data_IF_020378147681
#
_entry.id   IF_020378147681
#
_cell.length_a   1.000
_cell.length_b   1.000
_cell.length_c   1.000
_cell.angle_alpha   90.00
_cell.angle_beta   90.00
_cell.angle_gamma   90.00
#
_symmetry.space_group_name_H-M   'P 1'
#
loop_
_entity.id
_entity.type
_entity.pdbx_description
1 polymer ?
#
# COMPACT_ATOMS: atom_id res chain seq x y z
N UNK A 1 -15.11 1.77 -6.65
CA UNK A 1 -14.56 1.91 -4.79
C UNK A 1 -15.04 3.13 -4.70
N UNK A 2 -15.85 3.36 -3.86
CA UNK A 2 -16.22 4.92 -2.99
C UNK A 2 -15.16 5.57 -2.56
N UNK A 3 -14.95 6.61 -2.92
CA UNK A 3 -13.52 7.89 -2.61
C UNK A 3 -14.08 8.55 -2.20
N UNK A 4 -13.77 9.58 -1.58
CA UNK A 4 -14.18 10.91 -0.89
C UNK A 4 -14.99 11.83 -2.44
N UNK A 5 -14.77 11.84 -3.49
CA UNK A 5 -15.45 12.12 -4.53
C UNK A 5 -16.67 11.61 -5.66
N UNK A 6 -17.06 10.33 -4.69
CA UNK A 6 -18.16 9.38 -4.82
C UNK A 6 -17.03 8.18 -5.65
N UNK A 7 -18.47 7.45 -6.36
CA UNK A 7 -17.71 6.33 -6.97
C UNK A 7 -16.62 6.55 -7.99
N UNK A 8 -15.97 5.67 -8.01
CA UNK A 8 -14.77 5.44 -9.15
C UNK A 8 -15.01 4.37 -9.27
N UNK A 9 -14.22 4.01 -10.53
CA UNK A 9 -14.01 2.58 -11.57
C UNK A 9 -12.26 2.77 -10.73
N UNK A 10 -11.32 2.09 -10.74
CA UNK A 10 -10.43 1.78 -10.79
C UNK A 10 -9.87 0.61 -11.38
N UNK A 11 -8.64 0.30 -12.18
CA UNK A 11 -7.89 -0.59 -12.75
C UNK A 11 -7.23 -1.55 -11.60
N UNK A 12 -7.29 -2.27 -11.26
CA UNK A 12 -6.75 -3.74 -10.05
C UNK A 12 -6.49 -4.52 -10.64
N UNK A 13 -4.98 -4.53 -10.75
CA UNK A 13 -4.54 -5.96 -11.13
C UNK A 13 -4.33 -6.29 -9.65
N UNK A 14 -3.73 -7.84 -10.23
CA UNK A 14 -2.79 -8.60 -8.90
C UNK A 14 -1.16 -8.32 -9.12
N UNK A 15 -0.76 -8.05 -8.05
CA UNK A 15 0.43 -7.66 -7.70
C UNK A 15 0.93 -8.57 -6.88
N UNK A 16 2.21 -9.27 -6.96
CA UNK A 16 2.95 -10.39 -6.28
C UNK A 16 4.01 -9.48 -5.16
N UNK A 17 4.22 -9.43 -4.23
CA UNK A 17 5.28 -8.55 -3.13
C UNK A 17 5.90 -9.64 -2.33
N UNK A 18 6.90 -9.04 -1.55
CA UNK A 18 7.91 -10.02 -0.91
C UNK A 18 7.70 -9.31 0.13
N UNK A 19 7.33 -9.36 1.38
CA UNK A 19 7.45 -8.66 2.51
C UNK A 19 7.69 -9.31 3.89
N UNK A 20 8.89 -8.74 4.78
CA UNK A 20 9.59 -9.88 5.46
C UNK A 20 10.09 -11.41 5.15
N UNK A 21 10.12 -11.44 3.97
CA UNK A 21 10.61 -12.65 3.25
C UNK A 21 9.58 -13.59 2.88
N UNK A 22 8.26 -13.01 3.24
CA UNK A 22 7.23 -13.59 2.56
C UNK A 22 6.39 -12.89 1.65
N UNK A 23 6.43 -14.10 0.42
CA UNK A 23 5.64 -13.95 -0.74
C UNK A 23 4.03 -14.09 -0.62
N UNK A 24 3.70 -12.75 -1.07
CA UNK A 24 1.79 -12.89 -0.99
C UNK A 24 1.72 -11.89 -2.07
N UNK A 25 0.44 -12.26 -2.68
CA UNK A 25 -0.12 -11.79 -3.75
C UNK A 25 -1.09 -10.64 -3.45
N UNK A 26 -1.10 -9.37 -3.61
CA UNK A 26 -2.39 -8.39 -3.12
C UNK A 26 -3.10 -7.64 -4.70
N UNK A 27 -4.11 -7.09 -4.94
CA UNK A 27 -4.81 -6.29 -5.32
C UNK A 27 -3.92 -5.26 -5.10
N UNK A 28 -3.55 -4.34 -6.56
CA UNK A 28 -2.77 -3.36 -6.92
C UNK A 28 -4.03 -2.37 -7.77
N UNK A 29 -4.07 -1.26 -6.78
CA UNK A 29 -5.00 0.08 -7.54
C UNK A 29 -4.03 0.90 -8.37
N UNK A 30 -4.22 0.78 -9.49
CA UNK A 30 -3.23 1.76 -10.56
C UNK A 30 -4.16 3.08 -10.36
N UNK A 31 -3.44 4.30 -10.04
CA UNK A 31 -3.79 5.97 -10.26
C UNK A 31 -3.47 6.72 -11.05
N UNK A 32 -4.07 7.06 -12.40
CA UNK A 32 -3.28 8.22 -12.83
C UNK A 32 -2.31 9.25 -12.25
N UNK A 33 -0.55 9.40 -12.86
CA UNK A 33 -0.18 10.42 -12.43
C UNK A 33 0.31 10.25 -11.10
N UNK A 34 0.53 8.91 -10.18
CA UNK A 34 0.99 8.47 -9.07
C UNK A 34 2.58 7.32 -9.71
N UNK A 35 3.56 8.07 -10.14
CA UNK A 35 4.42 7.05 -10.37
C UNK A 35 5.44 5.98 -9.46
N UNK A 36 4.65 6.96 -7.65
CA UNK A 36 5.05 5.63 -7.11
C UNK A 36 4.67 4.61 -6.63
N UNK A 37 5.02 3.75 -5.40
CA UNK A 37 4.37 2.71 -5.28
C UNK A 37 4.05 3.40 -3.28
N UNK A 38 2.60 3.33 -3.45
CA UNK A 38 2.10 3.81 -2.58
C UNK A 38 1.64 2.62 -1.35
N UNK A 39 2.18 2.38 -0.18
CA UNK A 39 1.17 1.21 0.97
C UNK A 39 0.26 1.69 1.32
N UNK A 40 -0.96 1.24 1.31
CA UNK A 40 -2.30 1.68 1.76
C UNK A 40 -2.71 1.61 3.25
N UNK A 41 -3.26 2.08 3.61
CA UNK A 41 -3.56 1.69 5.02
C UNK A 41 -4.05 0.24 5.36
N UNK A 42 -4.87 -0.79 4.87
CA UNK A 42 -4.85 -1.80 4.35
C UNK A 42 -4.05 -2.49 4.98
N UNK A 43 -2.48 -2.59 5.22
CA UNK A 43 -1.04 -2.91 5.51
C UNK A 43 -1.39 -2.88 7.37
N UNK A 44 -2.24 -1.87 7.68
CA UNK A 44 -1.86 -1.61 9.26
C UNK A 44 -3.32 -2.22 9.59
N UNK A 45 -4.01 -2.87 9.21
CA UNK A 45 -5.26 -4.01 9.96
C UNK A 45 -4.48 -4.65 10.94
N UNK A 46 -3.10 -5.49 10.22
CA UNK A 46 -2.75 -6.55 11.43
C UNK A 46 -1.44 -6.11 12.16
N UNK A 47 -0.54 -4.92 11.14
CA UNK A 47 0.75 -4.19 11.71
C UNK A 47 0.88 -3.46 11.84
N UNK A 48 2.12 -2.79 12.63
CA UNK A 48 2.60 -1.82 13.03
C UNK A 48 3.35 -1.24 12.36
N UNK A 49 3.82 0.34 11.99
CA UNK A 49 3.93 1.20 11.42
C UNK A 49 4.96 2.04 12.15
N UNK A 50 6.12 2.36 12.08
CA UNK A 50 6.90 2.66 13.08
C UNK A 50 8.26 3.67 11.97
N UNK A 51 7.51 5.35 12.20
CA UNK A 51 8.56 6.04 11.58
C UNK A 51 9.51 6.95 12.07
N UNK A 52 10.44 6.79 11.98
CA UNK A 52 11.73 7.32 12.76
C UNK A 52 12.50 8.31 11.56
N UNK A 53 12.27 9.74 11.51
CA UNK A 53 12.38 10.34 10.45
C UNK A 53 13.96 11.11 10.89
N UNK A 54 14.06 10.93 11.97
CA UNK A 54 15.76 11.33 12.10
C UNK A 54 16.40 10.48 11.72
N UNK A 55 16.08 9.48 12.37
CA UNK A 55 16.77 8.61 12.36
C UNK A 55 16.66 8.18 10.39
N UNK A 56 15.97 7.87 10.29
CA UNK A 56 15.50 8.01 8.48
C UNK A 56 15.20 6.26 8.26
N UNK A 57 14.16 5.94 9.23
CA UNK A 57 14.18 4.69 9.61
C UNK A 57 12.79 4.41 9.59
N UNK A 58 12.03 3.40 8.65
CA UNK A 58 11.11 2.99 8.75
C UNK A 58 10.41 1.57 9.13
N UNK A 59 10.03 1.40 9.65
CA UNK A 59 9.76 -0.58 9.95
C UNK A 59 8.12 -0.85 10.10
N UNK A 60 7.87 -1.56 9.62
CA UNK A 60 6.45 -2.29 9.34
C UNK A 60 6.36 -3.56 9.73
N UNK A 61 6.08 -3.69 10.90
CA UNK A 61 5.68 -5.69 11.45
C UNK A 61 4.49 -5.86 11.90
#
# INVERSE_FOLDING_TARGET
>A
MKTARGEFQFDVYEGNVIFDGQEMNIPVVVGDGIPEILIGLSWLEDRRLVVDKKAGILTLE
#
